data_IF_485844210012
#
_entry.id   IF_485844210012
#
_cell.length_a   1.000
_cell.length_b   1.000
_cell.length_c   1.000
_cell.angle_alpha   90.00
_cell.angle_beta   90.00
_cell.angle_gamma   90.00
#
_symmetry.space_group_name_H-M   'P 1'
#
loop_
_entity.id
_entity.type
_entity.pdbx_description
1 polymer ?
#
# COMPACT_ATOMS: atom_id res chain seq x y z
N UNK A 1 -5.01 -3.14 14.83
CA UNK A 1 -5.66 -1.93 14.90
C UNK A 1 -4.80 -0.98 15.33
N UNK A 2 -4.28 -0.43 14.52
CA UNK A 2 -3.71 0.82 15.02
C UNK A 2 -4.71 2.11 15.06
N UNK A 3 -5.33 2.18 16.51
CA UNK A 3 -5.98 3.42 16.54
C UNK A 3 -4.90 4.88 16.66
N UNK A 4 -4.71 4.90 15.83
CA UNK A 4 -3.84 6.16 15.40
C UNK A 4 -4.85 7.46 16.11
N UNK A 5 -4.59 8.72 16.55
CA UNK A 5 -5.37 9.58 17.01
C UNK A 5 -5.85 10.69 15.58
N UNK A 6 -6.56 11.27 15.50
CA UNK A 6 -7.24 12.20 14.20
C UNK A 6 -5.74 12.96 13.95
N UNK A 7 -5.02 13.60 15.26
CA UNK A 7 -4.39 14.68 15.08
C UNK A 7 -3.03 14.09 14.48
N UNK A 8 -2.48 12.72 14.53
CA UNK A 8 -1.28 12.21 14.25
C UNK A 8 -1.61 11.69 12.82
N UNK A 9 -2.58 11.28 12.38
CA UNK A 9 -3.45 11.30 11.03
C UNK A 9 -2.90 12.74 9.83
N UNK A 10 -3.34 13.15 10.57
CA UNK A 10 -3.70 14.82 10.30
C UNK A 10 -2.22 15.57 10.15
N UNK A 11 -1.30 14.85 10.84
CA UNK A 11 0.38 15.03 10.37
C UNK A 11 0.18 14.31 9.70
N UNK A 12 0.17 13.26 9.46
CA UNK A 12 0.76 12.71 8.36
C UNK A 12 0.36 12.93 7.01
N UNK A 13 -0.93 13.10 6.70
CA UNK A 13 -1.66 13.76 5.61
C UNK A 13 -0.88 15.12 5.18
N UNK A 14 -0.16 16.20 6.42
CA UNK A 14 0.16 17.36 5.97
C UNK A 14 2.17 16.76 5.70
N UNK A 15 2.41 16.11 6.31
CA UNK A 15 4.26 15.88 5.98
C UNK A 15 4.15 15.35 4.78
N UNK A 16 3.07 14.22 3.93
CA UNK A 16 2.84 13.62 2.84
C UNK A 16 3.28 14.93 1.85
N UNK A 17 4.17 14.41 1.02
CA UNK A 17 5.38 15.16 -0.34
C UNK A 17 3.33 15.91 -1.63
N UNK A 18 2.84 16.66 -1.68
CA UNK A 18 2.10 17.27 -2.62
C UNK A 18 2.69 18.41 -3.33
N UNK A 19 4.05 18.01 -3.49
CA UNK A 19 4.57 19.29 -4.43
C UNK A 19 5.04 18.59 -6.09
N UNK A 20 4.78 17.55 -6.21
CA UNK A 20 4.88 16.67 -7.59
C UNK A 20 6.44 16.25 -7.70
N UNK A 21 7.27 16.06 -6.76
CA UNK A 21 8.40 15.54 -6.81
C UNK A 21 8.22 13.90 -7.45
N UNK A 22 8.21 13.51 -8.98
CA UNK A 22 8.37 12.76 -9.05
C UNK A 22 8.99 11.35 -8.84
N UNK A 23 10.48 11.83 -8.89
CA UNK A 23 11.43 10.90 -7.92
C UNK A 23 11.25 9.76 -7.14
N UNK A 24 10.50 10.76 -5.72
CA UNK A 24 10.04 10.07 -4.82
C UNK A 24 8.48 9.01 -5.03
N UNK A 25 8.14 9.37 -5.71
CA UNK A 25 6.97 8.25 -6.24
C UNK A 25 7.67 7.14 -7.40
N UNK A 26 8.77 7.38 -7.84
CA UNK A 26 9.24 6.70 -8.69
C UNK A 26 10.13 5.34 -8.43
N UNK A 27 10.85 5.94 -7.12
CA UNK A 27 11.24 4.95 -6.17
C UNK A 27 10.54 3.79 -5.46
N UNK A 28 8.97 4.30 -4.79
CA UNK A 28 8.14 3.96 -4.73
C UNK A 28 7.11 2.73 -5.60
N UNK A 29 7.64 2.97 -6.46
CA UNK A 29 5.87 2.30 -7.78
C UNK A 29 5.84 1.26 -7.10
N UNK A 30 6.61 0.26 -6.82
CA UNK A 30 5.92 -1.30 -6.49
C UNK A 30 5.14 -0.68 -5.12
N UNK A 31 5.50 -0.92 -3.92
CA UNK A 31 5.00 -0.43 -2.90
C UNK A 31 3.50 0.14 -3.09
N UNK A 32 3.35 1.39 -3.25
CA UNK A 32 2.68 2.24 -3.55
C UNK A 32 1.17 1.51 -4.45
N UNK A 33 1.84 0.44 -5.78
CA UNK A 33 0.88 -0.60 -6.24
C UNK A 33 -0.02 -1.28 -5.36
N UNK A 34 0.62 -1.85 -4.54
CA UNK A 34 0.20 -2.30 -3.72
C UNK A 34 -0.65 -2.36 -2.82
N UNK A 35 -0.33 -0.85 -2.22
CA UNK A 35 -0.85 -0.09 -1.11
C UNK A 35 -2.45 0.29 -2.01
N UNK A 36 -2.39 0.66 -3.12
CA UNK A 36 -3.40 0.76 -3.76
C UNK A 36 -3.98 -0.45 -4.20
N UNK A 37 -4.17 -1.49 -4.80
CA UNK A 37 -4.45 -2.62 -4.31
C UNK A 37 -5.10 -2.83 -3.12
N UNK A 38 -4.47 -2.74 -2.35
CA UNK A 38 -5.44 -3.00 -0.80
C UNK A 38 -6.56 -2.13 -0.14
N UNK A 39 -6.09 -0.85 -0.71
CA UNK A 39 -7.11 0.25 -0.67
C UNK A 39 -8.37 0.05 -1.58
N UNK A 40 -8.17 -0.76 -2.72
CA UNK A 40 -9.70 -0.76 -3.56
C UNK A 40 -9.80 -2.44 -2.65
N UNK A 41 -9.30 -3.17 -2.61
CA UNK A 41 -10.01 -4.20 -1.87
C UNK A 41 -10.70 -3.83 -0.41
N UNK A 42 -9.72 -3.16 0.83
CA UNK A 42 -10.72 -2.75 1.75
C UNK A 42 -12.03 -1.85 1.50
N UNK A 43 -11.79 -0.51 0.25
CA UNK A 43 -12.46 -0.10 0.16
C UNK A 43 -14.09 -0.63 -0.41
N UNK A 44 -13.55 -1.93 -1.16
CA UNK A 44 -14.73 -2.99 -1.56
C UNK A 44 -15.64 -3.26 -0.47
N UNK A 45 -14.78 -3.75 0.61
CA UNK A 45 -15.52 -4.36 1.54
C UNK A 45 -16.53 -3.12 2.58
N UNK A 46 -15.95 -2.59 2.47
CA UNK A 46 -16.69 -1.22 3.49
C UNK A 46 -17.50 -0.41 2.51
N UNK A 47 -17.75 -0.38 1.07
CA UNK A 47 -18.52 -0.39 0.58
C UNK A 47 -20.28 -1.23 0.34
N UNK A 48 -19.52 -2.60 0.22
CA UNK A 48 -20.76 -3.42 0.94
C UNK A 48 -21.24 -3.96 1.98
N UNK A 49 -20.14 -3.16 2.64
CA UNK A 49 -20.95 -2.98 4.86
C UNK A 49 -21.70 -2.41 4.68
N UNK A 50 -21.82 -0.91 3.96
CA UNK A 50 -22.53 0.03 4.49
C UNK A 50 -23.28 0.48 3.02
N UNK A 51 -23.48 -0.38 2.35
CA UNK A 51 -24.40 -0.20 0.99
C UNK A 51 -23.86 1.21 -0.09
N UNK A 52 -22.63 1.45 0.19
CA UNK A 52 -22.14 2.38 -0.86
C UNK A 52 -21.27 2.20 -2.01
N UNK A 53 -21.72 1.23 -2.76
CA UNK A 53 -21.26 0.38 -4.13
C UNK A 53 -21.01 1.36 -5.30
N UNK A 54 -21.79 2.79 -5.37
CA UNK A 54 -22.77 4.01 -6.38
C UNK A 54 -21.67 4.86 -6.00
N UNK A 55 -20.69 5.05 -4.82
CA UNK A 55 -19.64 5.96 -4.59
C UNK A 55 -18.43 5.00 -4.84
N UNK A 56 -18.00 3.83 -4.68
CA UNK A 56 -16.48 3.14 -4.58
C UNK A 56 -15.92 3.87 -5.83
N UNK A 57 -14.76 4.03 -6.01
CA UNK A 57 -13.69 3.60 -4.59
C UNK A 57 -13.69 4.57 -3.96
N UNK A 58 -13.48 5.59 -4.59
CA UNK A 58 -13.16 6.98 -3.58
C UNK A 58 -14.22 7.75 -2.59
N UNK A 59 -14.66 7.37 -1.81
CA UNK A 59 -15.63 7.88 -0.84
C UNK A 59 -15.57 7.89 0.37
N UNK A 60 -16.56 8.82 1.21
CA UNK A 60 -16.79 8.89 2.16
C UNK A 60 -17.50 8.17 3.49
N UNK A 61 -16.78 7.67 3.54
CA UNK A 61 -17.59 5.87 4.54
C UNK A 61 -18.36 6.81 5.44
N UNK A 62 -17.60 8.16 6.13
CA UNK A 62 -18.29 8.25 7.28
C UNK A 62 -20.22 8.88 7.40
N UNK A 63 -20.15 9.15 5.37
CA UNK A 63 -21.16 9.90 5.43
C UNK A 63 -22.87 8.33 5.31
N UNK A 64 -21.94 7.47 5.37
CA UNK A 64 -22.98 6.13 5.53
C UNK A 64 -22.83 5.82 6.92
N UNK A 65 -22.09 5.77 7.50
CA UNK A 65 -22.17 5.79 9.03
C UNK A 65 -23.07 6.57 9.57
N UNK A 66 -22.74 7.58 9.77
CA UNK A 66 -23.89 8.19 10.02
C UNK A 66 -23.91 9.81 9.51
N UNK A 67 -24.77 9.93 9.13
CA UNK A 67 -25.29 10.92 8.29
C UNK A 67 -25.04 12.47 9.07
N UNK A 68 -25.74 12.67 10.19
CA UNK A 68 -25.73 13.99 11.18
C UNK A 68 -24.00 13.85 11.82
N UNK A 69 -23.13 13.18 11.23
CA UNK A 69 -21.44 13.24 12.18
C UNK A 69 -21.16 14.62 11.45
N UNK A 70 -20.27 15.51 11.88
CA UNK A 70 -19.78 16.38 12.26
C UNK A 70 -18.67 16.54 13.28
N UNK A 71 -17.55 16.53 12.17
CA UNK A 71 -15.96 17.12 12.88
C UNK A 71 -16.32 18.44 14.25
N UNK A 72 -15.56 19.04 15.17
CA UNK A 72 -15.33 19.65 15.83
C UNK A 72 -15.26 21.01 14.77
N UNK A 73 -15.41 21.97 15.43
CA UNK A 73 -15.39 23.15 14.44
C UNK A 73 -13.74 23.60 14.14
N UNK A 74 -13.00 23.33 15.45
CA UNK A 74 -11.80 23.63 15.40
C UNK A 74 -11.02 22.53 14.09
N UNK A 75 -10.98 21.32 14.43
CA UNK A 75 -10.78 20.28 13.52
C UNK A 75 -11.11 20.45 12.18
N UNK A 76 -12.26 20.95 12.07
CA UNK A 76 -12.89 20.98 10.63
C UNK A 76 -11.99 22.40 10.13
N UNK A 77 -11.69 23.46 10.61
CA UNK A 77 -10.45 24.26 10.04
C UNK A 77 -9.17 23.81 10.20
N UNK A 78 -8.62 23.16 10.59
CA UNK A 78 -7.24 22.46 10.50
C UNK A 78 -7.43 21.66 8.96
N UNK A 79 -8.53 20.74 8.98
CA UNK A 79 -8.41 19.40 7.95
C UNK A 79 -8.65 20.48 6.59
N UNK A 80 -9.79 21.59 6.31
CA UNK A 80 -9.49 22.73 5.77
C UNK A 80 -8.27 23.26 5.11
N UNK A 81 -7.80 23.76 6.15
CA UNK A 81 -6.39 24.27 6.22
C UNK A 81 -5.21 23.45 5.28
N UNK A 82 -5.24 21.85 5.87
CA UNK A 82 -4.36 21.48 5.25
C UNK A 82 -4.67 21.01 4.03
N UNK A 83 -6.09 20.55 3.73
CA UNK A 83 -6.67 20.21 2.00
C UNK A 83 -6.62 21.33 1.20
N UNK A 84 -5.74 22.17 1.50
CA UNK A 84 -5.51 23.33 0.62
C UNK A 84 -3.99 23.19 -0.29
N UNK A 85 -3.59 22.24 0.68
CA UNK A 85 -2.23 22.23 0.00
C UNK A 85 -1.85 20.62 -0.69
N UNK A 86 -3.09 19.88 -0.02
CA UNK A 86 -3.11 18.47 -0.72
C UNK A 86 -3.88 18.51 -2.51
N UNK A 87 -2.89 17.49 -2.94
CA UNK A 87 -3.29 17.29 -4.18
C UNK A 87 -5.12 17.49 -4.80
N UNK A 88 -5.70 17.41 -5.83
CA UNK A 88 -6.80 18.07 -5.70
C UNK A 88 -7.40 16.20 -6.10
N UNK A 89 -7.41 15.18 -6.42
CA UNK A 89 -7.21 13.47 -6.35
C UNK A 89 -7.34 13.20 -5.21
N UNK A 90 -6.45 13.58 -4.04
CA UNK A 90 -6.89 12.76 -2.67
C UNK A 90 -7.46 13.62 -1.77
N UNK A 91 -7.56 14.93 -1.71
CA UNK A 91 -8.59 15.67 -0.92
C UNK A 91 -9.52 15.13 0.02
N UNK A 92 -9.69 14.35 -1.12
CA UNK A 92 -11.61 13.67 -0.72
C UNK A 92 -11.25 12.48 0.51
N UNK A 93 -10.30 11.56 0.07
CA UNK A 93 -9.52 10.67 0.93
C UNK A 93 -9.26 10.81 1.88
N UNK A 94 -8.31 11.92 1.98
CA UNK A 94 -7.59 12.11 3.07
C UNK A 94 -8.16 12.92 3.85
N UNK A 95 -9.41 13.75 3.56
CA UNK A 95 -10.48 14.33 4.46
C UNK A 95 -11.31 13.41 4.90
N UNK A 96 -11.92 12.25 4.32
CA UNK A 96 -12.40 11.21 4.82
C UNK A 96 -11.85 10.24 5.90
N UNK A 97 -10.66 10.12 5.98
CA UNK A 97 -9.71 9.60 6.78
C UNK A 97 -10.16 9.82 7.76
N UNK A 98 -9.68 11.12 8.15
CA UNK A 98 -9.76 11.86 9.10
C UNK A 98 -10.92 11.70 9.95
N UNK A 99 -11.61 12.31 8.90
CA UNK A 99 -13.32 12.12 9.27
C UNK A 99 -13.93 10.77 10.30
N UNK A 100 -12.99 9.67 9.58
CA UNK A 100 -13.01 8.32 10.09
C UNK A 100 -12.57 8.36 11.19
N UNK A 101 -11.44 8.46 11.61
CA UNK A 101 -10.72 8.61 12.58
C UNK A 101 -10.98 9.19 14.05
N UNK A 102 -11.88 10.40 13.52
CA UNK A 102 -12.01 11.36 14.39
C UNK A 102 -13.88 10.57 15.39
N UNK A 103 -14.45 10.07 14.21
CA UNK A 103 -15.55 9.09 14.32
C UNK A 103 -15.00 7.75 15.19
N UNK A 104 -14.16 7.35 15.20
CA UNK A 104 -13.74 5.87 15.82
C UNK A 104 -13.47 6.92 16.96
N UNK A 105 -12.66 7.81 17.64
CA UNK A 105 -12.41 8.27 18.60
C UNK A 105 -13.53 8.62 19.57
N UNK A 106 -14.57 8.73 19.19
CA UNK A 106 -15.43 9.50 20.07
C UNK A 106 -16.38 7.65 20.80
N UNK A 107 -16.14 6.77 19.85
CA UNK A 107 -16.46 5.30 20.35
C UNK A 107 -18.01 5.19 20.61
N UNK A 108 -19.11 6.27 19.73
CA UNK A 108 -20.03 6.47 20.06
C UNK A 108 -20.91 5.12 19.03
N UNK A 109 -19.76 4.56 17.76
CA UNK A 109 -20.82 3.90 16.75
C UNK A 109 -19.64 2.60 17.12
N UNK A 110 -20.36 1.49 17.03
CA UNK A 110 -19.85 0.00 16.69
C UNK A 110 -19.50 0.22 15.50
N UNK A 111 -18.79 0.13 15.20
CA UNK A 111 -17.66 -0.52 13.16
C UNK A 111 -17.79 -1.80 13.88
N UNK A 112 -18.37 -2.49 12.18
CA UNK A 112 -17.85 -3.47 11.67
C UNK A 112 -16.10 -3.85 11.91
N UNK A 113 -16.21 -5.12 12.25
CA UNK A 113 -14.80 -5.41 12.14
C UNK A 113 -14.05 -5.52 10.97
N UNK A 114 -13.83 -4.43 10.17
CA UNK A 114 -13.30 -4.71 8.56
C UNK A 114 -11.86 -4.13 9.01
N UNK A 115 -10.91 -4.19 8.08
CA UNK A 115 -9.51 -3.48 7.89
C UNK A 115 -9.32 -1.82 7.77
N UNK A 116 -8.38 -1.39 8.42
CA UNK A 116 -8.31 0.33 8.25
C UNK A 116 -8.56 0.53 6.85
N UNK A 117 -10.01 1.12 6.58
CA UNK A 117 -10.04 1.71 5.00
C UNK A 117 -8.67 2.48 4.38
N UNK A 118 -8.61 3.52 5.26
CA UNK A 118 -7.89 4.64 4.98
C UNK A 118 -6.01 4.41 5.00
N UNK A 119 -5.99 3.58 5.66
CA UNK A 119 -4.62 2.97 6.39
C UNK A 119 -3.41 3.00 4.86
N UNK A 120 -3.70 2.11 3.98
CA UNK A 120 -3.47 1.72 2.68
C UNK A 120 -2.96 2.68 1.60
N UNK A 121 -3.91 3.54 1.73
CA UNK A 121 -4.11 4.85 0.69
C UNK A 121 -3.05 6.17 1.50
N UNK A 122 -3.30 6.20 2.77
CA UNK A 122 -2.44 7.19 3.56
C UNK A 122 -0.96 7.11 3.54
N UNK A 123 -0.86 5.96 3.78
CA UNK A 123 0.60 5.35 3.06
C UNK A 123 1.46 5.26 1.64
N UNK A 124 0.53 5.07 0.89
CA UNK A 124 0.25 5.63 -0.70
C UNK A 124 1.06 7.08 -0.65
N UNK A 125 -0.03 7.98 -0.26
CA UNK A 125 -0.10 9.33 -0.08
C UNK A 125 1.77 9.70 0.34
N UNK A 126 2.04 8.92 1.27
CA UNK A 126 3.27 9.54 1.97
C UNK A 126 4.35 9.19 1.28
N UNK A 127 4.41 8.08 0.24
CA UNK A 127 5.50 7.53 -0.64
C UNK A 127 5.42 7.83 -2.20
N UNK A 128 5.13 9.35 -2.24
CA UNK A 128 5.39 10.14 -3.12
C UNK A 128 3.98 10.87 -3.76
N UNK A 129 2.94 10.92 -3.16
CA UNK A 129 1.86 11.88 -3.00
C UNK A 129 0.55 11.48 -3.72
N UNK A 130 -0.04 11.86 -4.92
CA UNK A 130 -1.47 11.85 -5.55
C UNK A 130 -1.08 10.36 -6.75
N UNK A 131 -2.35 10.37 -7.38
CA UNK A 131 -2.41 9.98 -8.30
C UNK A 131 -3.55 10.35 -9.24
N UNK A 132 -3.36 10.10 -10.82
CA UNK A 132 -4.20 10.37 -11.27
C UNK A 132 -4.69 9.57 -12.12
N UNK A 133 -6.07 9.54 -12.40
CA UNK A 133 -7.31 8.92 -13.17
C UNK A 133 -7.22 9.73 -14.72
N UNK A 134 -7.10 8.36 -15.63
CA UNK A 134 -6.76 9.02 -16.89
C UNK A 134 -8.01 8.85 -17.89
N UNK A 135 -8.47 9.29 -18.54
CA UNK A 135 -9.27 9.27 -19.84
C UNK A 135 -10.44 7.79 -19.75
N UNK A 136 -9.12 7.17 -20.03
CA UNK A 136 -9.40 5.69 -20.19
C UNK A 136 -9.79 4.51 -18.78
N UNK A 137 -9.67 5.11 -17.96
CA UNK A 137 -10.16 4.75 -16.32
C UNK A 137 -8.79 3.68 -15.77
N UNK A 138 -7.63 4.60 -16.00
CA UNK A 138 -6.99 3.53 -15.54
C UNK A 138 -6.37 4.79 -14.61
N UNK A 139 -5.43 4.18 -13.21
CA UNK A 139 -5.00 4.99 -12.69
C UNK A 139 -3.65 5.04 -12.45
N UNK A 140 -2.80 6.19 -12.59
CA UNK A 140 -1.17 6.12 -12.78
C UNK A 140 -0.94 6.81 -11.74
N UNK A 141 -0.48 6.00 -10.95
CA UNK A 141 0.34 6.17 -9.49
C UNK A 141 1.94 6.17 -9.74
N UNK A 142 2.11 6.94 -10.85
CA UNK A 142 3.57 7.66 -11.10
C UNK A 142 4.44 6.16 -11.47
N UNK A 143 4.84 5.89 -12.37
CA UNK A 143 6.03 4.75 -12.83
C UNK A 143 4.90 3.52 -13.17
N UNK A 144 3.80 3.78 -12.40
CA UNK A 144 2.85 2.29 -12.81
C UNK A 144 1.46 2.63 -12.78
N UNK A 145 1.05 2.17 -13.91
CA UNK A 145 -0.26 2.55 -13.89
C UNK A 145 -1.23 0.96 -13.43
N UNK A 146 -2.55 1.13 -13.36
CA UNK A 146 -3.55 -0.18 -13.05
C UNK A 146 -4.66 0.16 -13.35
N UNK A 147 -5.68 -0.57 -14.09
CA UNK A 147 -7.23 -0.60 -13.89
C UNK A 147 -7.28 -0.90 -13.04
N UNK A 148 -8.08 0.10 -12.32
CA UNK A 148 -9.10 -0.76 -11.54
C UNK A 148 -10.65 -2.33 -11.74
N UNK A 149 -10.59 -2.83 -11.48
CA UNK A 149 -11.27 -4.25 -11.52
C UNK A 149 -12.74 -3.50 -11.19
N UNK A 150 -13.60 -3.82 -11.43
CA UNK A 150 -15.11 -3.54 -10.74
C UNK A 150 -15.03 -3.59 -8.85
N UNK A 151 -15.91 -3.89 -8.60
CA UNK A 151 -15.89 -4.34 -6.78
C UNK A 151 -16.45 -5.67 -6.32
N UNK A 152 -16.55 -6.49 -7.64
CA UNK A 152 -17.14 -7.83 -6.95
C UNK A 152 -15.77 -8.65 -6.91
N UNK A 153 -14.33 -7.99 -8.04
CA UNK A 153 -13.16 -8.39 -8.31
C UNK A 153 -12.49 -7.81 -6.97
N UNK A 154 -12.33 -6.79 -6.47
CA UNK A 154 -11.73 -6.54 -5.21
C UNK A 154 -12.53 -7.32 -4.09
N UNK A 155 -13.52 -7.64 -3.65
CA UNK A 155 -14.24 -8.47 -3.10
C UNK A 155 -12.80 -9.52 -2.60
N UNK A 156 -13.00 -10.07 -3.63
CA UNK A 156 -12.54 -11.76 -4.37
C UNK A 156 -10.95 -11.47 -4.11
N UNK A 157 -10.04 -10.29 -4.30
CA UNK A 157 -8.83 -10.23 -4.04
C UNK A 157 -8.41 -10.81 -2.49
N UNK A 158 -6.95 -11.43 -2.74
CA UNK A 158 -6.34 -11.99 -1.76
C UNK A 158 -5.62 -10.62 -0.71
N UNK A 159 -6.03 -10.65 1.12
CA UNK A 159 -5.67 -9.20 1.42
C UNK A 159 -3.94 -8.97 1.27
N UNK A 160 -3.25 -7.56 1.07
CA UNK A 160 -2.44 -7.33 0.97
C UNK A 160 -1.63 -7.21 2.61
N UNK A 161 -1.33 -8.40 3.29
CA UNK A 161 -1.25 -8.33 5.00
C UNK A 161 -0.30 -7.36 5.72
N UNK A 162 1.00 -6.55 4.79
CA UNK A 162 1.56 -6.02 5.36
C UNK A 162 1.50 -4.35 5.05
N UNK A 163 1.62 -3.94 5.66
CA UNK A 163 1.49 -2.16 5.73
C UNK A 163 2.64 -1.82 6.92
N UNK A 164 3.75 -2.59 7.16
CA UNK A 164 4.88 -2.35 7.86
C UNK A 164 5.99 -1.67 6.51
N UNK A 165 6.41 -0.43 7.49
CA UNK A 165 7.33 0.59 6.59
C UNK A 165 8.68 -0.49 6.24
N UNK A 166 9.21 -0.89 6.74
CA UNK A 166 10.36 -1.68 6.55
C UNK A 166 10.36 -2.96 5.02
N UNK A 167 8.97 -3.07 5.59
CA UNK A 167 8.47 -4.53 4.52
C UNK A 167 8.30 -3.72 3.00
N UNK A 168 7.49 -2.59 2.92
CA UNK A 168 7.48 -1.30 1.78
C UNK A 168 8.46 -1.40 1.52
N UNK A 169 9.36 -0.46 2.48
CA UNK A 169 10.69 -0.03 2.11
C UNK A 169 11.61 -1.29 1.11
N UNK A 170 11.34 -2.03 1.51
CA UNK A 170 12.21 -3.55 1.18
C UNK A 170 11.96 -4.10 -0.33
N UNK A 171 10.57 -3.49 -0.60
CA UNK A 171 9.78 -4.22 -1.68
C UNK A 171 10.23 -3.47 -2.52
N UNK A 172 10.28 -1.98 -2.04
CA UNK A 172 10.73 -0.43 -3.55
C UNK A 172 12.17 -0.88 -3.86
N UNK A 173 12.15 -0.63 -5.29
CA UNK A 173 13.26 -0.44 -6.04
C UNK A 173 12.56 0.10 -7.45
N UNK A 174 14.12 0.68 -8.15
CA UNK A 174 13.66 1.76 -9.83
C UNK A 174 13.67 0.38 -10.48
N UNK A 175 12.72 0.04 -11.26
CA UNK A 175 12.16 -0.34 -12.53
C UNK A 175 11.20 -1.69 -11.97
N UNK A 176 10.81 -2.66 -12.88
CA UNK A 176 9.72 -3.98 -12.75
C UNK A 176 11.19 -5.32 -12.13
N UNK A 177 10.72 -5.73 -11.29
CA UNK A 177 11.33 -7.17 -10.44
C UNK A 177 10.25 -7.81 -10.80
N UNK A 178 10.85 -8.84 -10.53
CA UNK A 178 9.97 -10.25 -10.50
C UNK A 178 10.51 -10.72 -9.04
N UNK A 179 9.82 -11.46 -8.45
CA UNK A 179 10.67 -12.30 -6.71
C UNK A 179 10.45 -13.59 -7.35
N UNK A 180 11.01 -14.14 -6.13
CA UNK A 180 11.81 -15.87 -6.49
C UNK A 180 11.53 -16.44 -4.91
N UNK A 181 10.99 -17.54 -4.54
CA UNK A 181 11.42 -17.98 -3.46
C UNK A 181 11.80 -19.81 -3.60
N UNK A 182 12.26 -20.52 -2.75
CA UNK A 182 12.43 -22.01 -2.95
C UNK A 182 10.96 -22.43 -2.90
N UNK A 183 10.59 -24.06 -3.83
CA UNK A 183 9.26 -24.77 -3.67
C UNK A 183 8.87 -24.59 -2.38
N UNK A 184 9.82 -25.33 -0.90
CA UNK A 184 8.84 -25.09 0.38
C UNK A 184 8.91 -23.97 0.62
N UNK A 185 8.92 -22.40 0.41
CA UNK A 185 9.33 -21.31 1.12
C UNK A 185 10.09 -21.13 2.32
N UNK A 186 11.03 -22.30 2.50
CA UNK A 186 12.09 -22.13 3.83
C UNK A 186 13.42 -21.57 3.74
N UNK A 187 13.56 -20.90 2.67
CA UNK A 187 14.43 -19.99 2.38
C UNK A 187 14.47 -18.80 2.15
N UNK A 188 15.67 -17.74 1.43
CA UNK A 188 15.14 -16.36 1.45
C UNK A 188 14.92 -15.85 -0.03
N UNK A 189 13.92 -14.81 -0.08
CA UNK A 189 13.55 -14.35 -1.09
C UNK A 189 14.86 -13.77 -1.89
N UNK A 190 14.30 -14.04 -3.46
CA UNK A 190 15.28 -13.36 -4.43
C UNK A 190 14.35 -12.55 -5.19
N UNK A 191 14.96 -11.46 -5.90
CA UNK A 191 14.71 -10.44 -6.51
C UNK A 191 15.17 -10.43 -7.67
N UNK A 192 14.92 -10.58 -8.91
CA UNK A 192 15.69 -10.35 -10.46
C UNK A 192 14.72 -9.26 -11.25
N UNK A 193 15.79 -8.00 -11.51
CA UNK A 193 16.28 -6.49 -11.84
C UNK A 193 16.81 -6.79 -13.12
N UNK A 194 15.72 -6.23 -14.08
CA UNK A 194 16.26 -5.83 -15.57
C UNK A 194 17.30 -4.57 -15.42
N UNK A 195 18.47 -4.33 -15.66
CA UNK A 195 19.24 -3.38 -16.13
C UNK A 195 19.15 -2.88 -17.19
N UNK A 196 19.85 -1.29 -17.16
CA UNK A 196 20.74 -0.89 -18.41
C UNK A 196 20.68 -2.07 -19.90
N UNK A 197 20.90 -2.07 -20.33
CA UNK A 197 21.60 -3.26 -21.96
C UNK A 197 21.76 -4.41 -21.71
N UNK A 198 20.09 -4.67 -21.07
CA UNK A 198 20.11 -6.01 -20.97
C UNK A 198 20.32 -6.84 -20.08
N UNK A 199 21.31 -6.54 -19.44
CA UNK A 199 21.52 -7.24 -18.05
C UNK A 199 20.77 -7.44 -17.15
N UNK A 200 21.31 -8.49 -16.31
CA UNK A 200 19.96 -8.71 -14.92
C UNK A 200 20.81 -9.10 -14.22
N UNK A 201 20.20 -8.55 -12.74
CA UNK A 201 20.96 -8.68 -11.53
C UNK A 201 20.30 -9.47 -10.53
N UNK A 202 20.34 -10.55 -9.93
CA UNK A 202 19.57 -11.35 -9.09
C UNK A 202 20.09 -10.65 -7.56
N UNK A 203 19.66 -10.58 -6.83
CA UNK A 203 19.47 -10.14 -5.29
C UNK A 203 18.94 -10.78 -5.17
N UNK A 204 19.09 -11.32 -3.30
CA UNK A 204 18.94 -12.03 -2.07
C UNK A 204 18.70 -10.98 -0.94
N UNK A 205 17.13 -11.65 -0.09
CA UNK A 205 17.33 -10.56 0.65
C UNK A 205 18.03 -11.06 2.02
N UNK A 206 18.62 -10.73 2.60
CA UNK A 206 19.45 -11.33 3.42
C UNK A 206 19.04 -10.90 4.79
N UNK A 207 19.44 -11.79 6.11
CA UNK A 207 19.26 -11.72 7.60
C UNK A 207 19.47 -10.37 8.09
N UNK A 208 20.53 -9.58 7.87
CA UNK A 208 21.09 -8.12 7.82
C UNK A 208 19.67 -7.21 7.14
N UNK A 209 18.72 -8.00 6.89
CA UNK A 209 17.15 -7.19 6.07
C UNK A 209 18.11 -6.26 4.93
N UNK A 210 18.65 -6.43 4.18
CA UNK A 210 19.09 -6.11 2.89
C UNK A 210 19.11 -6.88 1.46
N UNK A 211 19.24 -6.28 0.45
CA UNK A 211 19.23 -6.91 -0.34
C UNK A 211 20.53 -7.09 -1.25
N UNK A 212 21.22 -8.15 -1.24
CA UNK A 212 22.86 -7.94 -1.73
C UNK A 212 22.86 -9.00 -3.04
N UNK A 213 23.86 -9.23 -3.60
CA UNK A 213 24.12 -9.73 -4.94
C UNK A 213 23.77 -11.03 -4.70
N UNK A 214 23.82 -12.07 -5.93
CA UNK A 214 23.34 -13.29 -5.64
C UNK A 214 23.32 -14.24 -6.53
N UNK A 215 23.65 -15.22 -7.20
CA UNK A 215 23.91 -16.26 -8.21
C UNK A 215 22.48 -17.27 -7.51
N UNK A 216 21.88 -16.95 -6.82
CA UNK A 216 20.99 -18.85 -6.29
C UNK A 216 19.98 -19.05 -7.49
N UNK A 217 19.27 -17.88 -7.99
CA UNK A 217 18.42 -18.42 -9.56
C UNK A 217 19.40 -19.13 -10.40
N UNK A 218 20.55 -18.63 -10.88
CA UNK A 218 21.62 -19.36 -11.61
C UNK A 218 21.94 -20.75 -11.49
N UNK A 219 22.64 -20.62 -10.27
CA UNK A 219 22.25 -22.25 -9.58
C UNK A 219 21.04 -23.41 -9.60
N UNK A 220 20.00 -22.68 -9.17
CA UNK A 220 19.00 -23.34 -8.98
C UNK A 220 18.65 -24.09 -10.69
N UNK A 221 18.78 -22.84 -11.43
CA UNK A 221 18.43 -23.18 -12.72
C UNK A 221 19.53 -24.33 -13.90
N UNK A 222 20.67 -24.49 -12.52
CA UNK A 222 22.12 -25.09 -13.23
C UNK A 222 22.04 -26.25 -12.81
N UNK A 223 20.78 -26.67 -11.79
CA UNK A 223 20.95 -27.59 -10.84
C UNK A 223 22.07 -27.80 -10.09
N UNK A 224 22.81 -26.94 -9.46
CA UNK A 224 23.70 -26.72 -8.59
C UNK A 224 23.77 -26.14 -6.83
N UNK A 225 22.39 -26.44 -6.68
CA UNK A 225 21.66 -26.19 -5.24
C UNK A 225 20.40 -27.07 -5.04
N UNK A 226 20.28 -27.91 -3.65
CA UNK A 226 19.23 -28.36 -3.56
C UNK A 226 17.64 -27.95 -3.07
N UNK A 227 17.79 -26.59 -3.44
CA UNK A 227 16.92 -25.78 -3.17
C UNK A 227 16.34 -25.48 -4.87
N UNK A 228 14.87 -25.80 -4.88
CA UNK A 228 14.42 -25.52 -6.71
C UNK A 228 14.06 -23.87 -6.36
N UNK A 229 14.02 -22.64 -7.10
CA UNK A 229 13.57 -21.35 -7.12
C UNK A 229 12.38 -20.89 -8.13
N UNK A 230 10.99 -21.17 -7.89
CA UNK A 230 9.97 -20.72 -8.28
C UNK A 230 9.75 -19.34 -7.70
N UNK A 231 9.34 -18.83 -9.30
CA UNK A 231 8.61 -17.44 -9.21
C UNK A 231 7.47 -17.44 -8.51
N UNK A 232 7.36 -16.20 -8.11
CA UNK A 232 6.04 -15.77 -7.40
C UNK A 232 5.43 -14.52 -7.04
N UNK A 233 4.33 -14.44 -6.43
CA UNK A 233 3.59 -13.11 -6.90
C UNK A 233 4.20 -12.38 -5.62
N UNK A 234 3.72 -10.79 -5.76
CA UNK A 234 4.48 -9.70 -4.81
C UNK A 234 3.85 -9.54 -3.67
N UNK A 235 2.67 -10.29 -3.59
CA UNK A 235 1.75 -10.50 -2.06
C UNK A 235 3.15 -11.42 -1.01
N UNK A 236 2.86 -12.64 -2.01
CA UNK A 236 3.55 -13.61 -0.98
C UNK A 236 5.12 -13.15 -1.35
N UNK A 237 5.97 -12.57 -1.99
CA UNK A 237 7.63 -12.21 -1.78
C UNK A 237 7.26 -11.36 -0.51
N UNK A 238 6.17 -10.19 -0.28
CA UNK A 238 6.19 -9.22 0.51
C UNK A 238 5.69 -9.95 1.88
N UNK A 239 4.80 -10.98 2.25
CA UNK A 239 4.75 -12.09 3.72
C UNK A 239 5.61 -12.62 3.60
N UNK A 240 6.96 -12.94 2.55
CA UNK A 240 8.16 -13.66 3.12
C UNK A 240 9.10 -12.79 3.78
N UNK A 241 8.96 -11.56 3.23
CA UNK A 241 9.80 -10.49 3.72
C UNK A 241 9.57 -9.67 4.94
N UNK A 242 8.43 -10.01 5.05
CA UNK A 242 7.70 -9.40 6.39
C UNK A 242 8.13 -10.53 7.35
N UNK A 243 7.89 -11.75 7.65
CA UNK A 243 8.39 -13.04 8.33
C UNK A 243 9.56 -12.59 8.69
N UNK A 244 10.48 -12.85 7.54
CA UNK A 244 11.96 -12.51 7.97
C UNK A 244 11.86 -11.23 8.59
N UNK A 245 12.04 -10.00 8.44
CA UNK A 245 11.57 -8.61 9.13
C UNK A 245 11.47 -9.32 10.34
N UNK A 246 10.38 -9.47 10.56
CA UNK A 246 9.52 -10.12 12.17
C UNK A 246 10.70 -11.48 13.00
N UNK A 247 11.12 -11.97 12.33
CA UNK A 247 12.21 -13.27 12.64
C UNK A 247 13.56 -12.52 13.43
N UNK A 248 14.02 -11.28 12.76
CA UNK A 248 15.53 -11.04 12.79
C UNK A 248 15.06 -10.18 14.11
N UNK A 249 13.98 -9.55 14.40
CA UNK A 249 13.37 -9.27 15.72
C UNK A 249 13.13 -9.63 16.87
N UNK A 250 13.58 -10.64 16.82
CA UNK A 250 13.11 -11.70 18.02
C UNK A 250 14.49 -11.90 18.29
N UNK A 251 14.73 -11.50 20.16
CA UNK A 251 16.46 -11.82 20.65
C UNK A 251 16.85 -13.08 20.93
#
# INVERSE_FOLDING_TARGET
MTNESTLALLERVRAADWSGDWDHAFEHAQSRRLLMHEYLRRSALWAQAYGAEGDWPFFDVTQYIDKEFRLPPALTTELDECLKKVAYSARKTCGAAVRLAELRARGDIATPDLPDLYEPLILFYERGGEFLQDGAGFLDLTGVSIKPRGLRHHLADLPFLTLDRRTLDALDTKGRVSYHAPADRSGPVVRRRPLKAGEQRDEVFTQDLRWEPTDLLRLSDEKKTDADYTQIGDIEAAELIQSAILGASRP
#
